data_IF_593028204501
#
_entry.id   IF_593028204501
#
_cell.length_a   1.000
_cell.length_b   1.000
_cell.length_c   1.000
_cell.angle_alpha   90.00
_cell.angle_beta   90.00
_cell.angle_gamma   90.00
#
_symmetry.space_group_name_H-M   'P 1'
#
loop_
_entity.id
_entity.type
_entity.pdbx_description
1 polymer ?
#
# COMPACT_ATOMS: atom_id res chain seq x y z
N UNK A 1 16.83 -12.63 -29.76
CA UNK A 1 16.31 -11.98 -28.42
C UNK A 1 16.94 -12.46 -27.31
N UNK A 2 17.44 -11.40 -26.18
CA UNK A 2 18.63 -12.07 -25.36
C UNK A 2 17.54 -13.13 -24.57
N UNK A 3 18.23 -13.94 -24.11
CA UNK A 3 17.80 -14.90 -22.99
C UNK A 3 18.19 -14.27 -22.04
N UNK A 4 18.95 -13.38 -22.00
CA UNK A 4 20.00 -13.00 -20.81
C UNK A 4 19.45 -11.98 -19.89
N UNK A 5 18.11 -11.10 -21.19
CA UNK A 5 17.28 -10.38 -20.33
C UNK A 5 16.25 -10.48 -19.60
N UNK A 6 15.86 -11.58 -19.59
CA UNK A 6 14.46 -12.18 -19.15
C UNK A 6 15.35 -12.78 -17.43
N UNK A 7 16.33 -13.74 -17.66
CA UNK A 7 16.70 -14.13 -16.33
C UNK A 7 17.45 -13.08 -15.24
N UNK A 8 17.89 -12.36 -15.81
CA UNK A 8 18.14 -11.11 -14.43
C UNK A 8 16.63 -10.51 -14.13
N UNK A 9 15.78 -10.05 -14.63
CA UNK A 9 14.66 -9.23 -14.55
C UNK A 9 13.81 -10.07 -13.35
N UNK A 10 13.93 -11.73 -13.68
CA UNK A 10 13.16 -12.65 -13.19
C UNK A 10 13.65 -12.62 -11.98
N UNK A 11 15.22 -12.71 -11.64
CA UNK A 11 15.30 -12.73 -10.42
C UNK A 11 15.48 -11.99 -9.36
N UNK A 12 15.55 -10.54 -10.11
CA UNK A 12 15.68 -9.42 -9.07
C UNK A 12 14.12 -9.28 -8.32
N UNK A 13 12.83 -9.96 -9.49
CA UNK A 13 11.63 -9.58 -8.88
C UNK A 13 11.14 -10.88 -7.99
N UNK A 14 12.20 -11.89 -8.14
CA UNK A 14 11.74 -12.98 -6.81
C UNK A 14 12.35 -12.27 -5.64
N UNK A 15 13.61 -11.58 -5.56
CA UNK A 15 14.17 -11.42 -4.50
C UNK A 15 13.46 -10.36 -4.03
N UNK A 16 13.05 -9.07 -4.57
CA UNK A 16 11.87 -8.09 -4.16
C UNK A 16 10.32 -8.90 -3.34
N UNK A 17 9.84 -10.12 -3.77
CA UNK A 17 8.92 -10.89 -3.27
C UNK A 17 9.57 -11.05 -1.73
N UNK A 18 10.63 -12.20 -2.12
CA UNK A 18 10.83 -12.67 -0.98
C UNK A 18 11.32 -11.57 0.37
N UNK A 19 11.61 -10.39 0.01
CA UNK A 19 12.02 -9.42 1.08
C UNK A 19 11.07 -9.19 1.92
N UNK A 20 9.93 -8.79 0.56
CA UNK A 20 8.45 -8.14 1.39
C UNK A 20 7.78 -9.11 2.40
N UNK A 21 7.73 -10.46 1.57
CA UNK A 21 7.06 -11.52 2.77
C UNK A 21 8.00 -11.56 3.71
N UNK A 22 9.41 -11.40 3.75
CA UNK A 22 10.10 -11.29 5.28
C UNK A 22 9.84 -10.18 5.70
N UNK A 23 9.59 -8.70 5.52
CA UNK A 23 8.40 -7.76 5.92
C UNK A 23 7.34 -8.34 6.94
N UNK A 24 6.75 -9.04 6.19
CA UNK A 24 5.75 -9.17 6.75
C UNK A 24 5.57 -10.10 7.74
N UNK A 25 6.59 -11.46 7.35
CA UNK A 25 6.84 -12.27 8.85
C UNK A 25 7.09 -11.53 9.83
N UNK A 26 8.05 -10.22 9.79
CA UNK A 26 8.27 -9.66 10.93
C UNK A 26 7.47 -9.02 11.71
N UNK A 27 6.96 -8.04 10.85
CA UNK A 27 6.38 -7.47 11.29
C UNK A 27 5.05 -7.69 12.22
N UNK A 28 4.58 -8.50 11.16
CA UNK A 28 3.18 -9.22 11.66
C UNK A 28 3.18 -10.41 12.70
N UNK A 29 4.64 -10.93 12.90
CA UNK A 29 5.03 -11.84 13.78
C UNK A 29 4.09 -13.11 12.87
N UNK A 30 4.71 -13.48 11.69
CA UNK A 30 3.38 -14.53 10.97
C UNK A 30 3.68 -16.13 12.08
N UNK A 31 5.09 -16.71 12.76
CA UNK A 31 5.15 -18.40 13.69
C UNK A 31 4.46 -17.87 14.90
N UNK A 32 3.69 -16.78 15.61
CA UNK A 32 2.85 -16.69 16.26
C UNK A 32 1.32 -16.73 16.15
N UNK A 33 0.94 -16.38 14.86
CA UNK A 33 -0.21 -16.00 13.97
C UNK A 33 -0.47 -17.83 13.61
N UNK A 34 0.47 -18.25 12.94
CA UNK A 34 0.15 -19.68 12.54
C UNK A 34 0.23 -20.61 13.45
N UNK A 35 0.95 -20.40 14.81
CA UNK A 35 0.80 -21.72 16.05
C UNK A 35 -0.68 -21.18 16.30
N UNK A 36 -1.22 -20.16 15.78
CA UNK A 36 -2.89 -19.88 16.67
C UNK A 36 -3.53 -20.00 15.54
N UNK A 37 -4.25 -21.12 15.64
CA UNK A 37 -5.39 -21.72 14.73
C UNK A 37 -6.94 -20.31 14.31
N UNK A 38 -6.89 -19.77 15.48
CA UNK A 38 -7.84 -18.93 15.35
C UNK A 38 -7.43 -17.78 14.86
N UNK A 39 -6.25 -17.23 14.22
CA UNK A 39 -5.82 -16.20 13.75
C UNK A 39 -5.35 -16.37 12.13
N UNK A 40 -5.89 -17.26 11.75
CA UNK A 40 -5.89 -17.11 10.31
C UNK A 40 -7.08 -16.88 9.40
N UNK A 41 -7.90 -16.40 10.20
CA UNK A 41 -8.64 -15.09 9.51
C UNK A 41 -8.21 -13.95 9.91
N UNK A 42 -6.75 -13.54 9.96
CA UNK A 42 -6.14 -12.42 10.62
C UNK A 42 -6.41 -11.55 9.24
N UNK A 43 -6.47 -10.57 9.27
CA UNK A 43 -6.36 -9.71 7.49
C UNK A 43 -4.85 -9.73 7.61
N UNK A 44 -4.04 -9.50 8.35
CA UNK A 44 -2.16 -9.78 7.97
C UNK A 44 -1.70 -11.33 7.56
N UNK A 45 -2.51 -11.98 8.24
CA UNK A 45 -2.01 -13.32 8.11
C UNK A 45 -2.73 -13.71 6.57
N UNK A 46 -3.81 -13.37 6.28
CA UNK A 46 -4.57 -13.65 4.72
C UNK A 46 -3.45 -12.51 3.91
N UNK A 47 -3.33 -11.57 4.18
CA UNK A 47 -2.44 -10.84 2.75
C UNK A 47 -0.93 -11.23 2.75
N UNK A 48 -0.37 -12.04 3.85
CA UNK A 48 0.73 -12.85 3.81
C UNK A 48 0.59 -13.93 3.03
N UNK A 49 -0.25 -14.91 3.34
CA UNK A 49 -0.55 -16.17 2.45
C UNK A 49 -1.20 -15.87 1.50
N UNK A 50 -1.83 -14.81 0.85
CA UNK A 50 -2.24 -14.55 -0.63
C UNK A 50 -1.15 -14.04 -1.55
N UNK A 51 -0.20 -13.39 -1.11
CA UNK A 51 1.37 -12.72 -1.35
C UNK A 51 2.09 -13.89 -1.54
N UNK A 52 2.08 -14.93 -0.39
CA UNK A 52 3.17 -16.15 -0.79
C UNK A 52 2.28 -16.87 -1.58
N UNK A 53 1.30 -17.34 -2.03
CA UNK A 53 0.37 -17.97 -3.15
C UNK A 53 0.97 -17.25 -4.22
N UNK A 54 0.82 -16.01 -4.38
CA UNK A 54 1.39 -14.95 -5.65
C UNK A 54 2.72 -14.97 -6.00
N UNK A 55 3.31 -15.34 -5.04
CA UNK A 55 4.87 -15.14 -5.13
C UNK A 55 5.36 -17.03 -5.57
N UNK A 56 4.88 -17.76 -4.50
CA UNK A 56 5.34 -19.06 -4.90
C UNK A 56 4.26 -20.60 -5.93
N UNK A 57 3.35 -19.28 -6.69
CA UNK A 57 2.71 -19.84 -7.97
C UNK A 57 3.70 -19.19 -9.15
N UNK A 58 5.02 -18.73 -8.88
CA UNK A 58 5.49 -17.68 -9.71
C UNK A 58 4.83 -16.49 -10.91
N UNK A 59 3.48 -16.12 -10.37
CA UNK A 59 2.34 -15.42 -10.77
C UNK A 59 1.87 -16.35 -11.96
N UNK A 60 1.76 -17.29 -11.62
CA UNK A 60 1.07 -18.30 -12.16
C UNK A 60 -0.24 -18.11 -11.43
N UNK A 61 -1.72 -17.95 -11.62
CA UNK A 61 -2.96 -17.47 -10.80
C UNK A 61 -3.50 -19.47 -11.28
N UNK A 62 -4.77 -20.03 -10.63
CA UNK A 62 -5.07 -21.06 -11.36
C UNK A 62 -6.09 -20.41 -12.06
N UNK A 63 -6.50 -21.48 -13.53
CA UNK A 63 -7.45 -21.32 -13.90
C UNK A 63 -8.91 -21.65 -13.47
N UNK A 64 -9.76 -20.98 -13.52
CA UNK A 64 -10.32 -20.18 -14.27
C UNK A 64 -10.06 -18.73 -14.04
N UNK A 65 -9.73 -18.07 -14.76
CA UNK A 65 -9.20 -16.20 -14.64
C UNK A 65 -11.03 -16.13 -13.83
N UNK A 66 -10.91 -15.59 -12.23
CA UNK A 66 -11.71 -14.51 -11.75
C UNK A 66 -10.92 -13.62 -11.73
N UNK A 67 -11.74 -12.58 -12.06
CA UNK A 67 -11.28 -11.04 -12.14
C UNK A 67 -11.32 -10.66 -11.27
N UNK A 68 -12.05 -10.90 -9.78
CA UNK A 68 -12.12 -10.38 -8.49
C UNK A 68 -10.96 -10.93 -7.85
N UNK A 69 -10.35 -12.02 -8.14
CA UNK A 69 -8.88 -12.71 -7.38
C UNK A 69 -7.97 -11.93 -7.74
N UNK A 70 -8.04 -11.42 -9.02
CA UNK A 70 -6.83 -10.79 -9.94
C UNK A 70 -7.08 -9.71 -9.10
N UNK A 71 -7.70 -8.95 -9.14
CA UNK A 71 -8.00 -7.49 -8.31
C UNK A 71 -7.25 -7.84 -7.43
N UNK A 72 -7.82 -8.18 -6.40
CA UNK A 72 -7.35 -8.88 -4.79
C UNK A 72 -5.79 -9.01 -4.84
N UNK A 73 -5.38 -9.58 -5.66
CA UNK A 73 -3.93 -9.90 -6.09
C UNK A 73 -3.36 -8.86 -6.84
N UNK A 74 -3.43 -7.82 -7.63
CA UNK A 74 -3.33 -6.40 -7.51
C UNK A 74 -2.86 -5.85 -6.19
N UNK A 75 -4.16 -5.52 -5.79
CA UNK A 75 -4.16 -5.12 -4.62
C UNK A 75 -2.93 -5.24 -3.52
N UNK A 76 -2.93 -6.91 -3.35
CA UNK A 76 -2.36 -7.47 -2.49
C UNK A 76 -0.13 -7.19 -3.01
N UNK A 77 0.05 -6.93 -4.42
CA UNK A 77 1.02 -6.42 -4.50
C UNK A 77 1.75 -5.22 -4.75
N UNK A 78 0.29 -4.30 -4.84
CA UNK A 78 0.67 -3.08 -4.10
C UNK A 78 0.56 -2.65 -2.98
N UNK A 79 -0.29 -3.01 -1.96
CA UNK A 79 0.29 -2.97 -0.79
C UNK A 79 1.73 -3.20 -0.26
N UNK A 80 1.60 -4.00 -0.61
CA UNK A 80 3.24 -4.83 -0.16
C UNK A 80 4.26 -4.49 -0.89
N UNK A 81 4.17 -3.95 -2.16
CA UNK A 81 5.54 -2.96 -2.58
C UNK A 81 5.64 -1.40 -2.00
N UNK A 82 4.15 -0.81 -1.38
CA UNK A 82 4.14 0.53 -0.67
C UNK A 82 4.48 0.19 0.87
N UNK A 83 4.56 -0.69 1.01
CA UNK A 83 4.65 -1.33 2.49
C UNK A 83 6.62 -1.20 2.69
N UNK A 84 6.97 -1.98 1.68
CA UNK A 84 8.38 -1.71 1.22
C UNK A 84 9.04 -0.48 1.55
N UNK A 85 8.39 0.20 0.74
CA UNK A 85 8.95 1.01 0.85
C UNK A 85 8.87 2.22 2.09
N UNK A 86 8.01 2.13 2.21
CA UNK A 86 7.58 2.66 3.97
C UNK A 86 8.26 2.46 5.06
N UNK A 87 8.47 1.27 5.16
CA UNK A 87 9.90 0.65 6.13
C UNK A 87 10.87 1.40 5.46
N UNK A 88 11.38 2.44 4.87
CA UNK A 88 12.73 2.44 4.66
C UNK A 88 13.68 1.86 3.27
N UNK A 89 12.75 0.52 3.07
CA UNK A 89 13.57 -0.04 2.14
C UNK A 89 13.51 0.58 0.50
N UNK A 90 14.43 0.17 -0.24
CA UNK A 90 14.84 0.89 -1.80
C UNK A 90 13.76 0.38 -2.04
N UNK A 91 12.84 0.67 -2.39
CA UNK A 91 11.63 0.73 -3.73
C UNK A 91 12.58 0.90 -5.18
N UNK A 92 12.08 -0.29 -6.04
CA UNK A 92 12.40 -0.06 -7.45
C UNK A 92 13.75 0.85 -7.83
N UNK A 93 15.00 -0.23 -7.40
CA UNK A 93 16.29 1.25 -7.65
C UNK A 93 17.64 0.47 -7.03
N UNK A 94 18.40 -1.01 -5.98
CA UNK A 94 19.37 -1.22 -5.81
C UNK A 94 18.84 -2.41 -4.87
N UNK A 95 18.62 -3.15 -6.11
CA UNK A 95 19.00 -5.11 -5.74
C UNK A 95 20.44 -5.42 -5.04
N UNK A 96 20.92 -4.36 -5.28
CA UNK A 96 22.45 -4.88 -4.68
C UNK A 96 22.17 -4.51 -3.10
N UNK A 97 21.82 -3.62 -2.02
CA UNK A 97 21.32 -3.06 -0.86
C UNK A 97 20.82 -4.09 -0.16
N UNK A 98 19.93 -4.67 -0.50
CA UNK A 98 18.66 -5.30 0.30
C UNK A 98 18.52 -5.47 1.65
N UNK A 99 18.42 -4.48 2.33
CA UNK A 99 17.97 -4.32 3.62
C UNK A 99 16.51 -3.63 3.53
N UNK A 100 15.39 -5.05 4.41
CA UNK A 100 14.49 -4.07 4.80
C UNK A 100 14.77 -3.22 5.75
N UNK A 101 13.64 -2.36 5.25
CA UNK A 101 14.12 -1.34 6.72
C UNK A 101 13.12 -1.51 7.71
N UNK A 102 13.95 -1.06 9.10
CA UNK A 102 13.21 -1.11 10.43
C UNK A 102 12.45 -0.31 10.55
N UNK A 103 11.58 0.57 9.58
CA UNK A 103 11.13 1.48 9.35
C UNK A 103 11.67 2.57 10.35
N UNK A 104 12.94 2.88 10.50
CA UNK A 104 14.11 3.44 10.76
C UNK A 104 13.68 5.25 9.97
N UNK A 105 13.11 5.49 9.00
CA UNK A 105 12.91 6.49 8.68
C UNK A 105 11.24 7.24 9.32
N UNK A 106 10.82 6.35 9.62
CA UNK A 106 9.54 6.45 11.29
C UNK A 106 9.89 7.01 12.38
N UNK A 107 11.72 6.70 12.80
CA UNK A 107 12.32 7.09 13.89
C UNK A 107 12.21 7.41 15.08
N UNK A 108 10.86 6.93 16.01
CA UNK A 108 10.81 6.69 17.13
C UNK A 108 10.21 5.02 17.17
N UNK A 109 11.06 5.11 18.15
CA UNK A 109 10.96 3.29 18.83
C UNK A 109 8.93 3.12 19.39
N UNK A 110 8.86 4.28 19.71
CA UNK A 110 7.12 4.51 19.78
C UNK A 110 6.33 4.65 18.85
N UNK A 111 6.90 4.41 17.68
CA UNK A 111 5.73 4.33 16.32
C UNK A 111 6.15 2.97 16.12
N UNK A 112 7.22 2.60 15.85
CA UNK A 112 7.65 0.94 15.98
C UNK A 112 6.66 0.04 16.79
N UNK A 113 6.44 0.46 18.26
CA UNK A 113 5.37 -0.29 18.98
C UNK A 113 4.13 -0.03 18.75
N UNK A 114 3.96 1.16 18.35
CA UNK A 114 2.30 1.40 17.76
C UNK A 114 2.44 0.39 16.55
N UNK A 115 2.56 0.75 15.39
CA UNK A 115 2.76 -0.38 14.27
C UNK A 115 2.50 -2.02 14.87
N UNK A 116 3.43 -2.48 15.91
CA UNK A 116 3.49 -4.16 16.12
C UNK A 116 2.22 -4.44 16.86
N UNK A 117 1.80 -3.34 17.99
CA UNK A 117 0.84 -3.60 18.25
C UNK A 117 -0.72 -3.68 17.67
N UNK A 118 -0.91 -2.46 16.38
CA UNK A 118 -1.93 -2.54 15.27
C UNK A 118 -1.85 -3.45 15.09
N UNK A 119 -1.13 -4.27 13.84
CA UNK A 119 -0.63 -4.98 12.70
C UNK A 119 -1.00 -6.31 13.57
N UNK A 120 -1.34 -6.34 15.06
CA UNK A 120 -1.65 -7.96 15.98
C UNK A 120 -3.27 -8.04 15.90
N UNK A 121 -3.71 -6.55 15.89
CA UNK A 121 -5.14 -6.48 16.05
C UNK A 121 -5.63 -6.49 14.92
N UNK A 122 -6.65 -7.41 14.47
CA UNK A 122 -7.54 -7.62 13.37
C UNK A 122 -8.59 -6.30 12.91
N UNK A 123 -9.01 -5.20 14.21
CA UNK A 123 -9.76 -4.27 14.02
C UNK A 123 -8.96 -2.77 13.65
N UNK A 124 -7.77 -3.08 13.90
CA UNK A 124 -6.75 -2.04 13.62
C UNK A 124 -6.17 -1.90 12.20
N UNK A 125 -5.36 -3.30 11.99
CA UNK A 125 -4.69 -3.79 11.19
C UNK A 125 -5.09 -2.66 9.81
N UNK A 126 -6.49 -2.96 9.24
CA UNK A 126 -6.62 -2.34 7.86
C UNK A 126 -6.54 -0.67 8.00
N UNK A 127 -6.76 0.37 9.24
CA UNK A 127 -6.67 1.50 9.74
C UNK A 127 -5.31 1.65 9.70
N UNK A 128 -4.46 0.74 10.02
CA UNK A 128 -2.54 0.92 10.05
C UNK A 128 -2.31 0.81 8.25
N UNK A 129 -3.20 0.17 7.72
CA UNK A 129 -2.59 -0.32 6.37
C UNK A 129 -2.73 1.25 5.99
N UNK A 130 -3.86 1.90 5.88
CA UNK A 130 -4.35 3.03 5.41
C UNK A 130 -3.15 4.30 5.53
N UNK A 131 -2.92 4.16 6.96
CA UNK A 131 -1.74 4.72 6.99
C UNK A 131 -0.44 4.93 6.80
N UNK A 132 0.48 3.21 6.64
CA UNK A 132 1.27 3.43 6.18
C UNK A 132 1.51 3.75 4.76
N UNK A 133 0.49 3.04 3.55
CA UNK A 133 0.31 2.76 1.92
C UNK A 133 0.48 4.46 1.91
N UNK A 134 -0.36 5.78 2.45
CA UNK A 134 -0.49 7.03 2.27
C UNK A 134 0.49 7.73 2.47
N UNK A 135 1.13 7.60 3.57
CA UNK A 135 2.85 7.59 3.61
C UNK A 135 3.89 7.45 2.88
N UNK A 136 3.51 6.23 2.41
CA UNK A 136 4.65 5.60 1.12
C UNK A 136 4.32 6.48 0.05
N UNK A 137 3.12 6.76 -0.29
CA UNK A 137 2.89 7.65 -1.28
C UNK A 137 3.33 8.66 -1.34
N UNK A 138 3.18 9.57 0.08
CA UNK A 138 4.26 10.83 0.41
C UNK A 138 5.32 10.65 -0.25
N UNK A 139 6.03 9.60 0.41
CA UNK A 139 7.75 9.36 0.24
C UNK A 139 8.00 9.48 -1.35
N UNK A 140 7.16 8.51 -2.08
CA UNK A 140 7.49 8.13 -3.74
C UNK A 140 7.56 9.85 -4.27
N UNK A 141 6.55 10.23 -4.10
CA UNK A 141 6.57 11.79 -4.11
C UNK A 141 7.91 12.66 -3.52
N UNK A 142 8.75 12.28 -3.29
CA UNK A 142 9.76 12.84 -2.30
C UNK A 142 9.29 14.04 -1.17
N UNK A 143 8.07 14.32 -1.02
CA UNK A 143 7.49 14.53 0.19
C UNK A 143 8.03 14.01 1.92
N UNK A 144 8.57 15.46 2.73
CA UNK A 144 9.01 14.13 3.76
C UNK A 144 7.42 13.81 4.92
N UNK A 145 7.59 12.92 5.35
CA UNK A 145 6.31 12.72 6.32
C UNK A 145 7.46 12.24 7.61
N UNK A 146 6.49 12.55 8.65
CA UNK A 146 6.87 13.06 10.42
C UNK A 146 5.43 12.25 10.88
N UNK A 147 5.85 11.24 11.20
CA UNK A 147 4.67 10.52 12.35
C UNK A 147 4.73 11.09 13.24
N UNK A 148 3.07 10.61 14.28
CA UNK A 148 2.96 11.33 15.22
C UNK A 148 2.32 10.15 16.53
N UNK A 149 2.95 9.76 17.49
CA UNK A 149 2.61 8.87 18.30
C UNK A 149 2.26 9.45 19.89
N UNK A 150 2.22 10.90 19.98
CA UNK A 150 1.43 11.37 20.93
C UNK A 150 -0.47 11.42 20.87
N UNK A 151 -0.86 11.11 22.01
CA UNK A 151 -2.54 10.53 22.11
C UNK A 151 -3.64 11.78 21.54
N UNK A 152 -3.79 11.82 20.89
CA UNK A 152 -4.55 12.83 20.34
C UNK A 152 -4.14 14.09 19.37
N UNK A 153 -2.93 13.57 19.12
CA UNK A 153 -2.37 14.10 18.17
C UNK A 153 -3.30 13.56 16.45
N UNK A 154 -2.56 14.05 15.17
CA UNK A 154 -2.85 13.53 13.90
C UNK A 154 -1.89 12.57 13.72
N UNK A 155 -2.13 11.46 13.00
CA UNK A 155 -1.42 10.43 12.50
C UNK A 155 0.16 10.80 11.98
N UNK A 156 -0.01 11.42 11.09
CA UNK A 156 1.85 12.15 10.72
C UNK A 156 1.13 13.78 10.18
N UNK A 157 2.26 14.56 9.84
CA UNK A 157 2.54 15.70 9.48
C UNK A 157 3.47 15.54 7.95
N UNK A 158 2.78 15.94 6.85
CA UNK A 158 3.63 15.71 5.18
C UNK A 158 4.15 17.30 5.47
N UNK A 159 5.28 17.70 4.76
CA UNK A 159 6.39 18.45 4.45
C UNK A 159 6.40 18.22 2.78
N UNK A 160 5.53 19.20 1.57
CA UNK A 160 5.64 19.10 0.65
C UNK A 160 7.26 19.51 0.13
N UNK A 161 7.88 19.07 -1.15
CA UNK A 161 9.01 18.99 -1.65
C UNK A 161 9.54 20.12 -1.88
N UNK A 162 8.24 20.55 -2.82
CA UNK A 162 8.89 21.71 -4.21
C UNK A 162 8.43 23.11 -2.91
N UNK A 163 7.45 23.01 -2.28
CA UNK A 163 6.91 24.60 -1.78
C UNK A 163 7.16 24.62 -0.68
N UNK A 164 7.53 23.22 0.15
CA UNK A 164 8.19 23.18 1.75
C UNK A 164 6.37 23.60 2.20
N UNK A 165 5.38 23.44 2.25
CA UNK A 165 4.37 23.65 2.66
C UNK A 165 4.30 22.57 3.72
N UNK A 166 3.63 22.15 4.86
CA UNK A 166 3.48 21.52 5.79
C UNK A 166 1.82 21.36 5.98
N UNK A 167 1.08 20.24 6.12
CA UNK A 167 -0.15 19.93 6.93
C UNK A 167 -0.09 18.64 7.62
N UNK A 168 -1.40 18.68 8.36
CA UNK A 168 -1.24 17.57 9.53
C UNK A 168 -2.22 16.40 8.67
N UNK A 169 -2.00 15.33 9.14
CA UNK A 169 -2.99 14.25 8.12
C UNK A 169 -3.44 13.15 9.11
N UNK A 170 -4.72 12.84 9.65
CA UNK A 170 -5.04 12.39 10.25
C UNK A 170 -6.03 11.01 9.33
N UNK A 171 -5.83 9.67 9.72
CA UNK A 171 -6.00 8.73 8.58
C UNK A 171 -7.68 7.86 9.14
N UNK A 172 -8.15 7.57 8.16
CA UNK A 172 -9.84 6.90 8.42
C UNK A 172 -10.06 5.99 7.31
N UNK A 173 -10.16 4.52 8.09
CA UNK A 173 -11.05 3.92 7.02
C UNK A 173 -12.49 3.64 7.44
N UNK A 174 -13.43 3.86 6.67
CA UNK A 174 -14.78 3.52 6.49
C UNK A 174 -15.22 2.28 6.04
N UNK A 175 -15.73 1.27 7.15
CA UNK A 175 -16.20 0.45 6.67
C UNK A 175 -17.88 0.42 6.62
N UNK A 176 -18.25 -0.94 5.81
CA UNK A 176 -19.56 -1.37 4.91
C UNK A 176 -20.93 -0.87 5.90
N UNK A 177 -20.42 -1.49 7.78
CA UNK A 177 -20.90 -1.39 8.49
C UNK A 177 -21.77 -0.30 9.13
N UNK A 178 -20.59 0.86 8.89
CA UNK A 178 -20.61 2.15 9.30
C UNK A 178 -21.64 3.04 9.04
N UNK A 179 -22.38 3.01 9.76
CA UNK A 179 -23.62 4.82 8.93
C UNK A 179 -23.14 5.99 8.94
N UNK A 180 -23.70 6.84 8.52
CA UNK A 180 -23.50 7.99 8.01
C UNK A 180 -22.62 9.02 8.83
N UNK A 181 -23.24 8.57 10.06
CA UNK A 181 -22.98 9.49 11.66
C UNK A 181 -21.34 9.56 11.61
N UNK A 182 -21.04 8.31 11.03
CA UNK A 182 -19.51 8.33 11.54
C UNK A 182 -18.83 8.83 10.84
N UNK A 183 -19.18 9.81 9.53
CA UNK A 183 -18.38 10.94 8.80
C UNK A 183 -18.36 12.21 9.52
N UNK A 184 -19.78 12.71 10.18
CA UNK A 184 -19.12 13.18 11.85
C UNK A 184 -18.45 13.27 12.62
N UNK A 185 -18.25 11.84 13.06
CA UNK A 185 -17.74 11.81 14.54
C UNK A 185 -16.22 11.73 13.96
N UNK A 186 -15.46 11.23 12.74
CA UNK A 186 -14.33 10.78 12.65
C UNK A 186 -14.10 12.79 12.42
N UNK A 187 -14.49 13.48 11.32
CA UNK A 187 -14.21 14.80 11.17
C UNK A 187 -14.43 15.88 12.58
N UNK A 188 -15.04 15.54 13.44
CA UNK A 188 -15.05 16.50 14.72
C UNK A 188 -13.79 16.00 15.59
N UNK A 189 -13.35 14.44 15.71
CA UNK A 189 -12.64 13.77 16.39
C UNK A 189 -10.80 14.44 15.05
N UNK A 190 -10.59 14.19 14.41
CA UNK A 190 -9.60 14.82 13.57
C UNK A 190 -9.43 16.38 13.47
N UNK A 191 -10.68 16.93 13.81
CA UNK A 191 -10.42 18.51 13.97
C UNK A 191 -10.06 19.00 15.39
N UNK A 192 -10.33 18.02 16.73
CA UNK A 192 -9.69 18.21 17.93
C UNK A 192 -8.53 18.00 17.91
N UNK A 193 -8.16 17.11 17.05
CA UNK A 193 -6.69 16.10 16.89
C UNK A 193 -5.78 17.66 16.07
N UNK A 194 -6.19 18.04 15.46
CA UNK A 194 -5.21 19.19 14.75
C UNK A 194 -5.43 20.40 15.80
N UNK A 195 -6.50 20.94 16.43
CA UNK A 195 -6.09 22.02 17.23
C UNK A 195 -5.23 21.64 18.30
N UNK A 196 -5.63 20.67 19.44
CA UNK A 196 -4.78 20.26 19.81
C UNK A 196 -3.17 20.49 19.33
N UNK A 197 -2.97 19.45 18.39
CA UNK A 197 -1.21 19.80 18.14
C UNK A 197 -1.10 21.42 18.25
N UNK A 198 -2.21 22.50 17.05
CA UNK A 198 -1.51 23.21 16.92
C UNK A 198 -1.21 24.55 18.34
N UNK A 199 -2.36 24.18 19.23
CA UNK A 199 -2.06 24.32 20.89
C UNK A 199 -0.95 24.61 21.09
N UNK A 200 -0.57 23.13 21.37
CA UNK A 200 0.53 22.72 21.87
C UNK A 200 1.75 22.94 20.71
N UNK A 201 2.03 22.47 19.94
CA UNK A 201 3.46 22.95 19.75
C UNK A 201 3.04 24.51 18.86
N UNK A 202 2.08 25.23 19.02
CA UNK A 202 2.66 26.62 18.70
C UNK A 202 2.13 26.80 17.01
N UNK A 203 2.05 26.10 16.72
CA UNK A 203 2.10 26.53 14.99
C UNK A 203 0.52 26.32 14.35
N UNK A 204 0.13 26.98 13.11
CA UNK A 204 -0.64 27.24 12.74
C UNK A 204 -0.87 26.22 11.38
N UNK A 205 -0.89 25.06 11.33
CA UNK A 205 -0.59 24.18 10.21
C UNK A 205 -2.55 23.87 9.45
N UNK A 206 -2.71 23.69 8.36
CA UNK A 206 -3.73 23.26 8.25
C UNK A 206 -4.03 21.94 8.39
N UNK A 207 -5.23 20.80 8.55
CA UNK A 207 -5.65 19.51 8.58
C UNK A 207 -6.12 18.87 7.21
N UNK A 208 -5.65 17.71 7.33
CA UNK A 208 -6.23 17.17 6.27
C UNK A 208 -6.69 15.92 6.43
N UNK A 209 -8.31 15.25 6.14
CA UNK A 209 -8.35 14.12 6.73
C UNK A 209 -8.13 13.15 5.45
N UNK A 210 -7.72 11.94 5.76
CA UNK A 210 -7.64 11.07 4.57
C UNK A 210 -8.52 10.08 5.07
N UNK A 211 -9.62 9.68 4.23
CA UNK A 211 -10.94 9.23 4.50
C UNK A 211 -10.81 8.06 3.28
N UNK A 212 -10.73 6.66 3.57
CA UNK A 212 -10.41 5.75 2.77
C UNK A 212 -12.31 4.71 2.91
N UNK A 213 -12.40 4.62 1.81
CA UNK A 213 -13.99 3.93 1.83
C UNK A 213 -13.85 2.82 0.74
N UNK A 214 -12.84 2.32 0.45
CA UNK A 214 -12.73 0.86 0.35
C UNK A 214 -13.30 -0.17 0.33
N UNK A 215 -13.51 -0.39 2.06
CA UNK A 215 -14.09 -1.22 2.45
C UNK A 215 -16.00 -0.96 2.66
N UNK A 216 -16.13 0.38 2.37
CA UNK A 216 -17.53 0.94 2.12
C UNK A 216 -18.28 0.49 1.33
N UNK A 217 -17.68 0.61 0.17
CA UNK A 217 -18.01 0.60 -1.32
C UNK A 217 -17.79 -0.38 -2.16
N UNK A 218 -16.50 -1.15 -1.41
CA UNK A 218 -15.86 -2.45 -2.07
C UNK A 218 -14.87 -1.82 -3.52
N UNK A 219 -14.36 -2.98 -3.86
CA UNK A 219 -13.35 -2.76 -4.86
C UNK A 219 -14.44 -2.88 -6.44
N UNK A 220 -14.21 -1.52 -7.14
CA UNK A 220 -15.44 -1.41 -8.29
C UNK A 220 -14.73 -1.78 -9.23
N UNK A 221 -15.85 -2.74 -10.13
CA UNK A 221 -14.80 -3.73 -11.68
C UNK A 221 -15.88 -1.98 -12.33
N UNK A 222 -14.89 -1.76 -13.16
CA UNK A 222 -15.45 -0.50 -14.01
C UNK A 222 -14.35 -0.41 -15.16
N UNK A 223 -15.17 0.49 -16.32
CA UNK A 223 -14.17 1.06 -17.19
C UNK A 223 -13.18 1.91 -17.50
N UNK A 224 -12.23 2.19 -18.05
CA UNK A 224 -12.01 3.36 -17.66
C UNK A 224 -12.52 4.60 -17.87
N UNK A 225 -12.35 5.28 -16.70
CA UNK A 225 -13.10 6.73 -16.61
C UNK A 225 -12.71 7.50 -15.88
N UNK A 226 -12.43 8.79 -15.85
CA UNK A 226 -12.44 9.38 -14.88
C UNK A 226 -13.32 10.34 -13.58
N UNK A 227 -14.28 9.76 -14.29
CA UNK A 227 -15.05 10.20 -13.35
C UNK A 227 -15.78 9.34 -11.58
N UNK A 228 -16.07 9.81 -11.05
CA UNK A 228 -16.38 9.14 -9.32
C UNK A 228 -17.02 8.18 -9.58
N UNK A 229 -17.13 6.79 -9.02
CA UNK A 229 -18.58 6.02 -9.09
C UNK A 229 -19.42 6.68 -8.17
N UNK A 230 -21.42 6.88 -8.29
CA UNK A 230 -21.89 7.25 -7.40
C UNK A 230 -22.29 7.10 -6.21
N UNK A 231 -21.08 5.77 -5.60
CA UNK A 231 -21.47 5.86 -4.19
C UNK A 231 -20.34 6.51 -3.79
N UNK A 232 -19.12 6.92 -4.29
CA UNK A 232 -17.95 8.43 -4.00
C UNK A 232 -18.80 9.48 -3.95
N UNK A 233 -19.64 9.68 -4.87
CA UNK A 233 -20.37 11.18 -5.38
C UNK A 233 -21.31 10.94 -4.11
N UNK A 234 -22.07 10.03 -3.53
CA UNK A 234 -23.07 9.79 -2.53
C UNK A 234 -22.12 9.70 -1.21
N UNK A 235 -21.08 9.82 -0.72
CA UNK A 235 -20.09 9.53 0.07
C UNK A 235 -19.88 10.81 0.21
N UNK A 236 -19.27 11.76 -0.32
CA UNK A 236 -18.87 12.94 -0.77
C UNK A 236 -20.45 14.43 -0.50
N UNK A 237 -21.09 13.85 -1.22
CA UNK A 237 -22.53 14.41 -0.48
C UNK A 237 -22.89 14.44 0.53
N UNK A 238 -22.53 13.24 1.90
CA UNK A 238 -23.14 13.49 3.33
C UNK A 238 -21.91 13.83 3.98
N UNK A 239 -20.59 13.89 3.25
CA UNK A 239 -19.08 14.87 3.57
C UNK A 239 -19.35 15.94 4.01
N UNK A 240 -19.97 16.92 2.92
CA UNK A 240 -20.32 18.40 2.65
C UNK A 240 -20.91 19.29 3.78
N UNK A 241 -21.87 18.52 4.32
CA UNK A 241 -22.31 19.71 5.37
C UNK A 241 -21.17 19.79 6.80
N UNK A 242 -20.73 18.60 6.54
CA UNK A 242 -19.75 18.44 8.00
C UNK A 242 -18.10 19.56 7.80
N UNK A 243 -18.21 19.98 6.34
CA UNK A 243 -16.78 20.57 6.16
C UNK A 243 -17.34 22.09 5.50
N UNK A 244 -18.50 22.48 5.64
CA UNK A 244 -18.78 24.18 5.17
C UNK A 244 -18.80 25.02 6.23
N UNK A 245 -19.11 24.79 7.60
CA UNK A 245 -18.86 25.74 8.44
C UNK A 245 -18.70 25.35 9.77
N UNK A 246 -18.67 23.95 10.39
CA UNK A 246 -18.04 23.48 11.28
C UNK A 246 -16.47 22.72 10.89
N UNK A 247 -15.80 22.56 11.89
CA UNK A 247 -14.26 22.00 12.08
C UNK A 247 -13.46 22.66 11.58
N UNK A 248 -13.84 24.23 11.17
CA UNK A 248 -12.46 24.90 10.75
C UNK A 248 -11.03 24.66 10.68
N UNK A 249 -10.89 23.29 11.51
CA UNK A 249 -9.22 23.30 11.53
C UNK A 249 -8.85 22.07 10.78
N UNK A 250 -10.09 21.61 10.07
CA UNK A 250 -10.01 20.80 8.94
C UNK A 250 -10.02 21.76 7.60
N UNK A 251 -8.48 21.58 6.76
CA UNK A 251 -8.98 22.70 5.38
C UNK A 251 -9.24 21.44 4.65
N UNK A 252 -9.24 19.90 4.49
CA UNK A 252 -10.07 19.31 3.17
C UNK A 252 -10.32 17.82 3.88
N UNK A 253 -10.78 17.02 3.12
CA UNK A 253 -10.88 15.47 3.08
C UNK A 253 -10.51 14.99 1.79
N UNK A 254 -9.11 14.50 1.75
CA UNK A 254 -8.94 13.06 0.57
C UNK A 254 -10.05 12.20 0.93
N UNK A 255 -11.04 11.63 -0.22
CA UNK A 255 -11.63 10.65 -0.01
C UNK A 255 -10.86 9.97 -0.97
N UNK A 256 -10.91 8.58 -0.43
CA UNK A 256 -9.82 7.28 -1.38
C UNK A 256 -10.84 6.63 -1.57
N UNK A 257 -10.45 5.29 -2.47
CA UNK A 257 -11.09 4.12 -3.34
C UNK A 257 -10.65 3.38 -3.83
N UNK A 258 -11.18 2.01 -3.87
CA UNK A 258 -10.37 1.08 -4.51
C UNK A 258 -11.25 1.07 -5.78
N UNK A 259 -10.44 0.48 -7.01
CA UNK A 259 -11.19 0.34 -8.10
C UNK A 259 -10.18 -0.81 -9.49
N UNK A 260 -10.74 -1.41 -9.73
CA UNK A 260 -10.09 -2.68 -10.98
C UNK A 260 -10.69 -2.18 -12.58
N UNK A 261 -9.69 -2.62 -13.03
CA UNK A 261 -9.83 -2.22 -14.60
C UNK A 261 -9.27 -3.71 -15.03
N UNK A 262 -10.30 -4.46 -15.99
CA UNK A 262 -9.69 -5.45 -16.59
C UNK A 262 -10.26 -5.01 -18.17
N UNK A 263 -8.21 -4.85 -18.64
CA UNK A 263 -8.16 -5.27 -20.03
C UNK A 263 -8.05 -6.22 -20.91
N UNK A 264 -8.72 -6.28 -21.94
CA UNK A 264 -8.62 -7.45 -22.98
C UNK A 264 -9.66 -8.14 -22.95
N UNK A 265 -10.15 -8.69 -24.01
CA UNK A 265 -11.67 -9.55 -24.48
C UNK A 265 -11.99 -10.92 -23.41
N UNK A 266 -12.59 -10.91 -22.51
CA UNK A 266 -12.73 -12.12 -21.17
C UNK A 266 -12.51 -13.39 -22.25
N UNK A 267 -12.92 -13.29 -23.50
CA UNK A 267 -13.18 -14.36 -24.34
C UNK A 267 -11.73 -15.13 -24.92
N UNK A 268 -10.48 -13.95 -25.04
CA UNK A 268 -9.73 -14.32 -26.09
C UNK A 268 -8.31 -14.62 -24.84
N UNK A 269 -8.35 -15.58 -24.33
CA UNK A 269 -7.45 -15.91 -23.45
C UNK A 269 -5.95 -16.06 -24.28
N UNK A 270 -6.02 -16.51 -24.95
CA UNK A 270 -4.59 -16.98 -25.99
C UNK A 270 -3.88 -15.41 -26.14
N UNK A 271 -4.45 -13.82 -25.83
CA UNK A 271 -4.00 -12.87 -25.59
C UNK A 271 -2.91 -12.36 -24.35
N UNK A 272 -3.77 -13.08 -23.13
CA UNK A 272 -3.45 -12.61 -22.10
C UNK A 272 -4.67 -11.50 -21.23
N UNK A 273 -5.30 -11.40 -20.11
CA UNK A 273 -5.73 -10.56 -19.49
C UNK A 273 -5.20 -9.41 -19.03
N UNK A 274 -5.21 -8.49 -18.88
CA UNK A 274 -4.42 -7.28 -18.08
C UNK A 274 -5.27 -6.79 -16.61
N UNK A 275 -5.61 -7.10 -15.72
CA UNK A 275 -6.41 -6.71 -14.58
C UNK A 275 -5.46 -5.79 -13.86
N UNK A 276 -5.66 -4.34 -13.71
CA UNK A 276 -5.13 -3.13 -13.35
C UNK A 276 -6.51 -2.96 -11.60
N UNK A 277 -5.39 -2.75 -10.96
CA UNK A 277 -6.06 -2.25 -9.62
C UNK A 277 -5.70 -0.85 -9.02
N UNK A 278 -6.47 0.18 -8.97
CA UNK A 278 -6.27 1.23 -9.03
C UNK A 278 -6.65 1.72 -7.61
N UNK A 279 -6.13 2.64 -7.36
CA UNK A 279 -6.60 3.85 -5.59
C UNK A 279 -6.81 5.03 -6.18
N UNK A 280 -7.74 5.64 -6.18
CA UNK A 280 -8.01 6.57 -6.31
C UNK A 280 -8.76 7.65 -5.25
N UNK A 281 -8.04 8.98 -5.64
CA UNK A 281 -8.85 9.76 -4.52
C UNK A 281 -9.31 11.41 -5.07
N UNK A 282 -10.19 11.54 -4.34
CA UNK A 282 -10.49 13.04 -4.64
C UNK A 282 -10.69 14.25 -3.40
N UNK A 283 -10.53 15.03 -3.57
CA UNK A 283 -9.60 16.18 -2.50
C UNK A 283 -11.74 16.61 -2.37
N UNK A 284 -11.88 16.97 -1.32
CA UNK A 284 -12.73 17.88 -1.06
C UNK A 284 -12.30 18.67 -0.03
N UNK A 285 -11.91 20.37 -0.43
CA UNK A 285 -11.57 21.51 0.06
C UNK A 285 -12.75 21.88 1.36
N UNK A 286 -12.60 22.15 2.24
CA UNK A 286 -13.25 23.01 3.70
C UNK A 286 -13.72 24.57 2.88
N UNK A 287 -14.78 24.77 2.31
CA UNK A 287 -15.13 26.16 2.08
C UNK A 287 -14.36 27.90 2.86
N UNK A 288 -15.03 27.51 4.52
CA UNK A 288 -14.02 28.41 5.30
C UNK A 288 -13.06 27.95 6.52
N UNK A 289 -12.16 27.44 6.42
CA UNK A 289 -10.75 26.69 7.19
C UNK A 289 -10.34 27.74 7.71
N UNK A 290 -9.33 27.42 9.06
CA UNK A 290 -8.66 28.37 9.88
C UNK A 290 -7.03 28.47 8.88
N UNK A 291 -7.08 27.56 8.16
CA UNK A 291 -6.48 27.61 7.26
C UNK A 291 -6.44 26.90 5.99
N UNK A 292 -5.40 27.30 5.52
CA UNK A 292 -6.42 27.16 3.91
C UNK A 292 -5.21 25.82 3.50
N UNK A 293 -5.80 24.70 2.83
CA UNK A 293 -4.56 23.73 2.50
C UNK A 293 -3.68 24.26 1.42
N UNK A 294 -2.77 24.21 0.94
CA UNK A 294 -1.59 24.14 -0.08
C UNK A 294 -2.42 23.95 -1.69
N UNK A 295 -2.85 24.99 -2.63
CA UNK A 295 -2.88 25.02 -3.71
C UNK A 295 -2.24 23.77 -4.45
N UNK A 296 -1.42 23.36 -4.14
CA UNK A 296 -0.50 22.25 -5.00
C UNK A 296 -1.17 20.93 -4.85
N UNK A 297 -2.09 20.94 -3.67
CA UNK A 297 -2.22 19.73 -3.81
C UNK A 297 -4.03 19.27 -4.21
N UNK A 298 -4.33 20.49 -4.67
CA UNK A 298 -5.22 20.27 -5.97
C UNK A 298 -5.10 19.19 -7.38
N UNK A 299 -3.84 18.98 -7.80
CA UNK A 299 -3.52 18.24 -8.08
C UNK A 299 -3.66 16.45 -7.50
N UNK A 300 -3.55 16.13 -6.20
CA UNK A 300 -3.95 15.21 -5.78
C UNK A 300 -5.66 14.66 -5.96
N UNK A 301 -6.49 15.36 -6.25
CA UNK A 301 -7.66 15.58 -6.20
C UNK A 301 -7.84 14.23 -7.88
N UNK A 302 -7.42 14.06 -8.47
CA UNK A 302 -7.10 13.11 -9.65
C UNK A 302 -5.97 12.11 -9.97
N UNK A 303 -5.09 12.22 -8.57
CA UNK A 303 -4.32 11.15 -8.47
C UNK A 303 -4.73 9.55 -8.60
N UNK A 304 -3.86 8.61 -9.66
CA UNK A 304 -4.41 7.38 -9.18
C UNK A 304 -3.16 6.29 -9.11
N UNK A 305 -3.09 5.91 -7.63
CA UNK A 305 -2.43 4.73 -7.90
C UNK A 305 -2.54 3.18 -8.03
N UNK A 306 -1.43 3.20 -9.39
CA UNK A 306 -1.89 1.65 -9.94
C UNK A 306 -1.56 0.49 -9.99
N UNK A 307 -1.40 -0.66 -10.06
CA UNK A 307 -0.70 -1.83 -10.34
C UNK A 307 -1.30 -2.68 -10.68
N UNK A 308 -0.86 -3.18 -12.11
CA UNK A 308 -1.38 -3.94 -13.26
C UNK A 308 -0.41 -5.13 -12.63
N UNK A 309 -1.48 -6.02 -12.89
CA UNK A 309 -1.16 -7.87 -13.43
C UNK A 309 -1.19 -8.33 -14.52
N UNK A 310 -0.80 -8.49 -15.22
CA UNK A 310 -0.97 -9.56 -16.59
C UNK A 310 -0.51 -10.63 -16.73
N UNK A 311 -1.71 -11.28 -17.09
CA UNK A 311 -2.38 -12.92 -16.52
C UNK A 311 -2.24 -13.49 -17.92
N UNK A 312 -1.08 -14.18 -18.08
CA UNK A 312 -0.89 -14.69 -18.92
C UNK A 312 -1.19 -16.27 -19.15
N UNK A 313 -2.15 -17.11 -19.92
CA UNK A 313 -2.90 -18.34 -19.66
C UNK A 313 -1.43 -19.17 -20.40
N UNK A 314 -0.47 -19.70 -19.29
CA UNK A 314 0.15 -20.65 -19.74
C UNK A 314 0.19 -22.21 -18.88
N UNK A 315 -0.24 -23.00 -19.73
CA UNK A 315 -0.37 -24.48 -18.80
C UNK A 315 1.00 -24.88 -18.23
N UNK A 316 0.89 -24.63 -16.90
CA UNK A 316 2.16 -25.31 -16.34
C UNK A 316 2.91 -27.01 -16.20
N UNK A 317 4.02 -26.91 -16.55
CA UNK A 317 4.71 -27.86 -16.92
C UNK A 317 4.47 -28.77 -15.56
N UNK A 318 4.95 -30.32 -15.87
CA UNK A 318 4.63 -31.52 -14.81
C UNK A 318 5.65 -31.36 -13.97
N UNK A 319 6.84 -30.40 -13.87
CA UNK A 319 7.23 -30.26 -13.02
C UNK A 319 7.40 -29.01 -11.53
N UNK A 320 6.70 -27.84 -12.49
CA UNK A 320 6.04 -26.55 -12.07
C UNK A 320 5.63 -26.76 -11.30
N UNK A 321 4.52 -28.01 -11.01
CA UNK A 321 3.21 -28.34 -10.57
C UNK A 321 4.04 -29.50 -9.49
N UNK A 322 5.02 -30.34 -9.48
CA UNK A 322 6.06 -31.25 -8.67
C UNK A 322 6.46 -29.85 -7.66
N UNK A 323 7.41 -29.14 -8.03
CA UNK A 323 8.09 -27.81 -7.44
C UNK A 323 7.18 -27.51 -6.36
N UNK A 324 5.95 -26.52 -6.95
CA UNK A 324 4.62 -26.07 -5.80
C UNK A 324 4.01 -27.25 -5.45
N UNK A 325 4.04 -27.90 -5.46
CA UNK A 325 3.57 -29.57 -4.33
C UNK A 325 4.89 -29.38 -3.22
N UNK A 326 5.80 -29.10 -3.61
CA UNK A 326 7.12 -28.81 -2.76
C UNK A 326 7.37 -27.37 -1.83
N UNK A 327 6.68 -26.45 -2.18
CA UNK A 327 6.90 -25.29 -1.49
C UNK A 327 5.60 -25.06 -0.40
N UNK A 328 5.17 -26.08 0.08
CA UNK A 328 4.01 -26.34 1.22
C UNK A 328 4.95 -25.66 2.72
N UNK A 329 3.83 -24.65 3.56
CA UNK A 329 4.60 -24.00 4.80
C UNK A 329 5.62 -24.99 5.73
N UNK A 330 4.96 -26.13 5.60
CA UNK A 330 5.66 -26.76 6.52
C UNK A 330 7.57 -26.99 5.71
N UNK A 331 7.39 -26.72 4.78
CA UNK A 331 8.40 -26.95 3.66
C UNK A 331 9.34 -25.34 3.93
N UNK A 332 8.95 -24.07 4.35
CA UNK A 332 9.27 -22.72 4.50
C UNK A 332 10.50 -22.81 5.62
N UNK A 333 10.69 -23.36 6.69
CA UNK A 333 11.68 -23.52 7.00
C UNK A 333 12.90 -23.90 6.44
N UNK A 334 12.91 -25.05 5.59
CA UNK A 334 13.77 -25.73 4.60
C UNK A 334 13.82 -24.72 3.44
N UNK A 335 12.99 -24.14 2.88
CA UNK A 335 13.20 -23.25 1.95
C UNK A 335 14.39 -22.03 2.19
N UNK A 336 13.79 -21.69 3.67
CA UNK A 336 14.66 -20.05 4.66
C UNK A 336 15.91 -20.82 4.57
N UNK A 337 16.48 -22.26 5.04
CA UNK A 337 17.56 -22.92 5.53
C UNK A 337 18.36 -23.30 3.80
N UNK A 338 18.05 -23.35 2.16
CA UNK A 338 18.06 -23.61 1.51
C UNK A 338 18.57 -22.12 0.80
N UNK A 339 17.88 -20.87 0.69
CA UNK A 339 18.23 -19.47 0.66
C UNK A 339 19.34 -18.84 1.26
N UNK A 340 19.51 -18.99 2.99
CA UNK A 340 20.60 -18.79 3.65
C UNK A 340 22.37 -19.70 3.41
N UNK A 341 21.46 -20.43 2.94
CA UNK A 341 22.53 -21.99 2.20
C UNK A 341 23.44 -21.30 0.56
N UNK A 342 22.68 -20.84 0.08
CA UNK A 342 22.76 -20.20 -1.29
C UNK A 342 23.32 -19.20 -1.66
N UNK A 343 22.59 -17.87 -0.27
CA UNK A 343 23.39 -16.58 -0.74
C UNK A 343 25.32 -16.98 -0.14
N UNK A 344 25.19 -18.00 0.65
CA UNK A 344 26.58 -18.46 0.96
C UNK A 344 27.40 -18.88 0.16
N UNK A 345 26.56 -19.20 -0.82
CA UNK A 345 27.56 -20.31 -1.75
C UNK A 345 28.51 -18.91 -3.13
N UNK A 346 27.40 -17.29 -3.24
CA UNK A 346 27.87 -16.27 -4.56
C UNK A 346 27.69 -15.10 -3.63
N UNK A 347 28.84 -15.13 -1.97
CA UNK A 347 29.83 -13.91 -1.90
C UNK A 347 30.32 -13.61 -3.20
N UNK A 348 30.52 -13.40 -4.43
CA UNK A 348 31.56 -12.52 -5.12
C UNK A 348 31.44 -11.36 -5.22
N UNK A 349 32.49 -11.10 -4.29
CA UNK A 349 32.87 -9.31 -4.25
C UNK A 349 31.63 -8.09 -5.24
N UNK A 350 30.85 -7.43 -4.18
CA UNK A 350 30.45 -6.15 -4.74
C UNK A 350 31.18 -5.48 -5.51
N UNK A 351 32.80 -5.46 -5.57
CA UNK A 351 33.52 -4.77 -6.59
C UNK A 351 33.73 -5.06 -7.94
N UNK A 352 33.13 -6.29 -8.72
CA UNK A 352 33.13 -6.74 -10.04
C UNK A 352 31.92 -6.09 -10.55
N UNK A 353 31.09 -4.73 -10.08
CA UNK A 353 29.70 -4.69 -11.07
C UNK A 353 29.90 -3.63 -10.93
N UNK A 354 30.38 -2.61 -10.58
CA UNK A 354 30.63 -1.11 -10.49
C UNK A 354 30.80 -0.53 -11.94
N UNK A 355 31.52 -1.09 -12.89
CA UNK A 355 31.68 -0.41 -14.08
C UNK A 355 30.81 -0.24 -15.59
N UNK A 356 29.61 -1.34 -15.53
CA UNK A 356 28.68 -1.65 -16.50
C UNK A 356 27.32 -1.19 -16.60
N UNK A 357 27.12 -0.91 -15.02
CA UNK A 357 25.29 -0.39 -15.19
C UNK A 357 25.07 1.34 -14.79
N UNK A 358 24.96 2.13 -16.08
CA UNK A 358 24.44 3.16 -16.07
C UNK A 358 23.35 2.65 -16.95
N UNK A 359 22.16 3.44 -16.71
CA UNK A 359 20.74 3.28 -17.49
C UNK A 359 20.07 1.58 -17.40
N UNK A 360 19.38 2.06 -16.36
CA UNK A 360 18.18 1.01 -16.48
C UNK A 360 17.07 1.13 -15.56
N UNK A 361 15.63 2.19 -16.62
CA UNK A 361 14.82 3.06 -16.36
C UNK A 361 13.53 2.36 -16.36
N UNK A 362 12.97 1.97 -15.43
CA UNK A 362 11.62 1.31 -15.25
C UNK A 362 10.55 2.80 -15.64
N UNK A 363 10.18 3.09 -16.39
CA UNK A 363 8.76 3.97 -16.35
C UNK A 363 7.75 3.62 -15.58
N UNK A 364 7.81 4.12 -14.45
CA UNK A 364 6.50 4.87 -13.56
C UNK A 364 6.16 5.79 -14.28
N UNK A 365 5.37 6.37 -15.36
CA UNK A 365 4.69 7.51 -15.54
C UNK A 365 3.91 8.19 -14.65
N UNK A 366 4.41 9.00 -13.39
CA UNK A 366 3.22 9.65 -13.27
C UNK A 366 2.38 10.08 -14.25
N UNK A 367 1.24 9.84 -14.22
CA UNK A 367 -0.07 10.76 -14.68
C UNK A 367 -0.18 12.36 -13.87
#
# INVERSE_FOLDING_TARGET
MNSNFDQNTAYATQLMFFNVLELLVDLVNIPALHKNYRKHNHPAYQMWREYWDIVIGMGNLPQPINPEEHARHAKILLDANLLSLCSGGKAFGNIGTNTLGDFAKYGDDKVLKKIKSRVNDSNQFEDLMTELIHAAWYILNQHQVCPFEEEGFPDFKVTLHESGHSYLVDCKRINSSSGDNRYKSVIEKANKQFKKFNRETGRNLPGMILLDLSSKIGVLKRNLSDEPPEEVDTACNALNPHIRHFNSAVGGILVVWEESIVLGEENLYKHGTMVNFNRRSLLLRHQNPEVELPSELDGMGLHSWSSGVWVNSRILTSEELEMRSLMTFDNYQWIDSQINSQINLHAIPATAYKEHYQNITLHVEPY
#
